data_IF_376929482465
#
_entry.id   IF_376929482465
#
_cell.length_a   1.000
_cell.length_b   1.000
_cell.length_c   1.000
_cell.angle_alpha   90.00
_cell.angle_beta   90.00
_cell.angle_gamma   90.00
#
_symmetry.space_group_name_H-M   'P 1'
#
loop_
_entity.id
_entity.type
_entity.pdbx_description
1 polymer ?
#
# COMPACT_ATOMS: atom_id res chain seq x y z
N UNK A 1 -8.82 -16.19 -14.54
CA UNK A 1 -7.81 -14.62 -14.58
C UNK A 1 -8.36 -14.06 -13.82
N UNK A 2 -6.96 -13.58 -13.08
CA UNK A 2 -6.85 -13.05 -11.42
C UNK A 2 -8.03 -11.62 -11.56
N UNK A 3 -8.00 -10.98 -10.46
CA UNK A 3 -8.40 -9.44 -10.12
C UNK A 3 -7.05 -8.75 -10.54
N UNK A 4 -6.32 -8.85 -10.45
CA UNK A 4 -4.82 -8.51 -10.46
C UNK A 4 -4.44 -8.30 -12.22
N UNK A 5 -4.54 -9.37 -13.04
CA UNK A 5 -4.27 -9.60 -13.73
C UNK A 5 -5.42 -8.65 -14.74
N UNK A 6 -6.79 -8.39 -14.42
CA UNK A 6 -7.74 -7.73 -14.47
C UNK A 6 -7.16 -6.53 -14.74
N UNK A 7 -7.00 -5.80 -13.67
CA UNK A 7 -6.47 -4.79 -13.36
C UNK A 7 -5.44 -4.09 -14.38
N UNK A 8 -4.17 -5.05 -14.74
CA UNK A 8 -3.50 -4.97 -15.74
C UNK A 8 -3.96 -4.77 -17.44
N UNK A 9 -4.59 -5.80 -17.38
CA UNK A 9 -4.98 -5.72 -18.93
C UNK A 9 -6.08 -4.27 -19.22
N UNK A 10 -6.86 -4.10 -18.01
CA UNK A 10 -7.48 -2.75 -17.97
C UNK A 10 -6.61 -1.58 -18.38
N UNK A 11 -4.95 -1.32 -17.37
CA UNK A 11 -4.54 -0.40 -17.83
C UNK A 11 -3.98 -0.38 -19.28
N UNK A 12 -3.32 -1.90 -19.64
CA UNK A 12 -2.61 -1.84 -21.00
C UNK A 12 -3.90 -1.16 -22.15
N UNK A 13 -5.29 -1.61 -21.63
CA UNK A 13 -6.22 -1.22 -22.72
C UNK A 13 -6.51 0.04 -22.84
N UNK A 14 -6.56 0.84 -21.87
CA UNK A 14 -7.59 2.21 -21.76
C UNK A 14 -5.74 3.49 -21.41
N UNK A 15 -4.64 2.91 -20.90
CA UNK A 15 -3.78 4.16 -21.07
C UNK A 15 -2.21 3.14 -21.65
N UNK A 16 -1.93 2.57 -22.77
CA UNK A 16 -0.89 1.82 -23.18
C UNK A 16 0.65 2.38 -22.44
N UNK A 17 0.46 4.24 -22.28
CA UNK A 17 1.31 5.00 -21.91
C UNK A 17 1.56 4.22 -20.32
N UNK A 18 0.82 4.20 -19.36
CA UNK A 18 1.25 3.52 -18.19
C UNK A 18 1.63 2.33 -18.08
N UNK A 19 0.92 1.34 -18.75
CA UNK A 19 1.24 -0.25 -19.06
C UNK A 19 2.88 0.11 -19.34
N UNK A 20 3.41 0.66 -19.98
CA UNK A 20 4.68 0.80 -20.59
C UNK A 20 5.68 1.58 -19.08
N UNK A 21 4.73 2.15 -18.84
CA UNK A 21 5.59 2.60 -17.39
C UNK A 21 5.17 1.45 -16.18
N UNK A 22 4.36 0.93 -16.12
CA UNK A 22 4.40 0.13 -15.02
C UNK A 22 5.48 -1.02 -15.39
N UNK A 23 5.31 -1.47 -16.68
CA UNK A 23 6.75 -2.91 -17.13
C UNK A 23 8.14 -2.03 -16.80
N UNK A 24 8.28 -1.06 -16.92
CA UNK A 24 9.54 -0.56 -17.00
C UNK A 24 9.79 -0.12 -15.21
N UNK A 25 9.21 0.35 -14.19
CA UNK A 25 9.46 0.56 -13.32
C UNK A 25 9.48 -0.65 -12.40
N UNK A 26 8.37 -1.23 -12.50
CA UNK A 26 8.40 -2.81 -11.28
C UNK A 26 8.48 -3.82 -12.19
N UNK A 27 9.20 -4.75 -11.23
CA UNK A 27 9.44 -6.41 -11.79
C UNK A 27 8.03 -7.07 -11.68
N UNK A 28 7.46 -6.72 -10.64
CA UNK A 28 6.75 -7.96 -9.97
C UNK A 28 5.20 -7.13 -9.06
N UNK A 29 4.04 -7.75 -9.35
CA UNK A 29 2.99 -7.18 -8.43
C UNK A 29 2.70 -8.38 -7.12
N UNK A 30 2.81 -8.44 -6.45
CA UNK A 30 2.75 -9.25 -5.22
C UNK A 30 0.87 -8.80 -4.73
N UNK A 31 0.91 -9.82 -4.04
CA UNK A 31 -0.91 -9.64 -3.49
C UNK A 31 -0.34 -10.07 -1.98
N UNK A 32 -0.48 -9.62 -1.00
CA UNK A 32 -0.49 -10.14 0.63
C UNK A 32 -0.89 -8.95 1.79
N UNK A 33 -1.10 -9.73 3.04
CA UNK A 33 -1.31 -8.62 3.94
C UNK A 33 -0.51 -7.56 4.05
N UNK A 34 -1.00 -6.40 3.97
CA UNK A 34 -0.72 -4.75 4.54
C UNK A 34 -1.15 -4.17 5.84
N UNK A 35 -0.38 -4.23 6.22
CA UNK A 35 -1.02 -3.61 7.49
C UNK A 35 -2.03 -2.57 7.56
N UNK A 36 -1.89 -1.58 7.15
CA UNK A 36 -2.82 -0.31 6.80
C UNK A 36 -2.91 0.43 4.70
N UNK A 37 -2.21 -0.17 3.91
CA UNK A 37 -2.61 0.64 2.56
C UNK A 37 -3.19 -0.34 1.83
N UNK A 38 -3.79 0.01 0.33
CA UNK A 38 -4.10 -0.66 -0.20
C UNK A 38 -3.18 -1.25 -1.31
N UNK A 39 -1.86 -0.28 -1.15
CA UNK A 39 -0.98 -0.83 -1.79
C UNK A 39 0.40 -0.57 -1.58
N UNK A 40 1.82 -0.84 -1.72
CA UNK A 40 2.94 -0.36 -1.48
C UNK A 40 3.96 -0.74 -2.54
N UNK A 41 5.02 0.41 -2.60
CA UNK A 41 5.88 0.11 -3.39
C UNK A 41 6.94 -0.39 -2.00
N UNK A 42 7.46 -1.81 -3.13
CA UNK A 42 8.89 -1.94 -2.19
C UNK A 42 9.96 -1.93 -2.93
N UNK A 43 11.01 -0.89 -2.52
CA UNK A 43 11.96 -0.09 -3.15
C UNK A 43 12.99 -1.74 -3.33
N UNK A 44 13.52 -2.43 -2.14
CA UNK A 44 14.50 -3.68 -2.74
C UNK A 44 13.90 -5.01 -3.39
N UNK A 45 12.60 -4.91 -3.67
CA UNK A 45 11.68 -5.82 -4.59
C UNK A 45 11.52 -5.29 -5.96
N UNK A 46 11.56 -4.11 -5.85
CA UNK A 46 10.92 -3.08 -7.10
C UNK A 46 9.53 -4.16 -7.49
N UNK A 47 8.97 -3.90 -6.37
CA UNK A 47 7.42 -4.68 -6.49
C UNK A 47 6.28 -3.71 -6.22
N UNK A 48 4.90 -3.80 -6.44
CA UNK A 48 4.12 -3.59 -5.97
C UNK A 48 3.54 -4.26 -5.34
N UNK A 49 2.95 -4.06 -3.77
CA UNK A 49 2.69 -5.04 -3.12
C UNK A 49 1.41 -4.48 -2.66
N UNK A 50 0.10 -5.17 -3.22
CA UNK A 50 -1.55 -5.10 -3.33
C UNK A 50 -1.90 -5.89 -1.85
N UNK A 51 -2.54 -5.12 -0.93
CA UNK A 51 -3.21 -5.66 0.26
C UNK A 51 -4.28 -6.69 -0.17
N UNK A 52 -4.34 -7.98 0.55
CA UNK A 52 -5.14 -9.47 0.15
C UNK A 52 -6.47 -8.95 -0.05
N UNK A 53 -6.86 -8.34 1.40
CA UNK A 53 -8.28 -7.79 1.39
C UNK A 53 -9.09 -7.21 0.48
N UNK A 54 -8.30 -6.02 0.11
CA UNK A 54 -8.47 -5.04 -0.85
C UNK A 54 -8.77 -6.04 -2.10
N UNK A 55 -7.56 -6.68 -2.71
CA UNK A 55 -7.90 -7.36 -4.39
C UNK A 55 -8.66 -8.38 -3.78
N UNK A 56 -9.13 -9.17 -2.55
CA UNK A 56 -10.23 -10.09 -2.46
C UNK A 56 -12.03 -9.71 -2.55
N UNK A 57 -11.89 -8.55 -1.79
CA UNK A 57 -13.43 -8.22 -1.69
C UNK A 57 -13.73 -7.76 -2.98
N UNK A 58 -15.15 -8.42 -3.50
CA UNK A 58 -16.03 -7.94 -4.38
C UNK A 58 -16.26 -6.68 -4.62
N UNK A 59 -16.56 -5.97 -3.60
CA UNK A 59 -17.06 -3.99 -3.78
C UNK A 59 -15.70 -3.11 -4.18
N UNK A 60 -14.37 -4.11 -3.96
CA UNK A 60 -13.65 -2.97 -5.06
C UNK A 60 -13.22 -3.16 -5.97
N UNK A 61 -13.21 -2.14 -6.67
CA UNK A 61 -13.43 -1.82 -7.95
C UNK A 61 -12.12 -2.13 -8.61
N UNK A 62 -12.35 -2.77 -10.50
CA UNK A 62 -11.00 -3.22 -11.16
C UNK A 62 -10.11 -2.08 -11.30
N UNK A 63 -11.08 -0.98 -11.39
CA UNK A 63 -10.75 0.39 -11.75
C UNK A 63 -9.62 0.98 -10.13
N UNK A 64 -10.33 0.76 -9.31
CA UNK A 64 -9.32 0.79 -8.31
C UNK A 64 -8.11 0.37 -8.02
N UNK A 65 -8.30 -0.73 -8.65
CA UNK A 65 -6.80 -1.94 -8.26
C UNK A 65 -5.82 -1.57 -9.28
N UNK A 66 -6.57 -1.21 -10.38
CA UNK A 66 -5.78 -0.49 -11.58
C UNK A 66 -5.14 0.75 -11.30
N UNK A 67 -5.73 2.05 -10.60
CA UNK A 67 -5.47 3.04 -10.47
C UNK A 67 -4.39 3.09 -9.16
N UNK A 68 -4.26 1.81 -8.07
CA UNK A 68 -3.12 1.30 -7.33
C UNK A 68 -1.65 1.17 -7.40
N UNK A 69 -2.12 0.45 -8.65
CA UNK A 69 -1.01 -0.61 -9.53
C UNK A 69 -0.28 1.30 -9.97
N UNK A 70 -0.84 1.57 -10.46
CA UNK A 70 -0.33 3.19 -11.36
C UNK A 70 0.12 3.89 -10.41
N UNK A 71 -0.80 4.45 -9.15
CA UNK A 71 0.31 4.79 -8.40
C UNK A 71 1.63 4.60 -7.54
N UNK A 72 1.72 3.33 -7.50
CA UNK A 72 3.25 2.63 -7.09
C UNK A 72 3.78 2.41 -8.06
N UNK A 73 3.64 2.14 -9.26
CA UNK A 73 4.46 2.65 -9.78
C UNK A 73 5.18 4.06 -10.57
N UNK A 74 4.23 5.19 -9.78
CA UNK A 74 4.72 6.46 -9.88
C UNK A 74 5.98 6.67 -8.85
N UNK A 75 5.37 6.28 -7.97
CA UNK A 75 6.83 6.04 -6.69
C UNK A 75 8.11 5.35 -7.16
N UNK A 76 7.75 4.52 -7.55
CA UNK A 76 9.03 3.42 -8.37
C UNK A 76 10.11 4.57 -9.28
N UNK A 77 9.18 5.16 -10.18
CA UNK A 77 9.54 6.15 -11.19
C UNK A 77 10.09 7.10 -10.32
N UNK A 78 9.46 7.87 -9.34
CA UNK A 78 10.13 9.37 -8.51
C UNK A 78 11.17 8.51 -7.97
N UNK A 79 11.50 7.66 -6.92
CA UNK A 79 12.63 6.89 -6.65
C UNK A 79 13.74 6.52 -7.84
N UNK A 80 13.64 6.20 -8.69
CA UNK A 80 14.83 5.83 -9.60
C UNK A 80 14.84 7.29 -10.14
N UNK A 81 14.23 8.35 -10.12
CA UNK A 81 15.02 9.39 -10.05
C UNK A 81 15.64 10.62 -8.83
N UNK A 82 15.97 9.73 -7.95
CA UNK A 82 16.73 10.45 -6.81
C UNK A 82 15.28 10.94 -5.96
N UNK A 83 14.05 10.61 -6.00
CA UNK A 83 13.43 11.24 -5.13
C UNK A 83 12.90 10.13 -4.48
N UNK A 84 13.46 10.41 -3.18
CA UNK A 84 13.25 9.33 -1.86
C UNK A 84 12.23 10.24 -1.26
N UNK A 85 11.30 8.89 -0.61
CA UNK A 85 10.38 8.81 0.43
C UNK A 85 10.29 9.30 1.67
N UNK A 86 11.08 10.31 1.76
CA UNK A 86 11.12 11.02 3.16
C UNK A 86 10.16 11.93 3.56
N UNK A 87 9.73 12.06 4.92
CA UNK A 87 8.99 12.74 5.67
C UNK A 87 8.41 14.32 5.14
N UNK A 88 9.48 15.12 4.96
CA UNK A 88 9.30 16.31 4.81
C UNK A 88 9.01 16.49 3.11
N UNK A 89 8.79 15.27 2.28
CA UNK A 89 8.84 15.21 0.37
C UNK A 89 7.44 14.62 0.53
N UNK A 90 6.99 13.53 1.28
CA UNK A 90 5.53 12.76 1.10
C UNK A 90 4.47 13.61 0.94
N UNK A 91 4.02 14.61 1.06
CA UNK A 91 2.88 15.11 0.70
C UNK A 91 2.85 15.79 -0.53
N UNK A 92 3.87 16.08 -1.12
CA UNK A 92 4.30 16.30 -2.58
C UNK A 92 4.52 15.18 -3.35
N UNK A 93 5.32 13.95 -3.16
CA UNK A 93 5.22 13.11 -3.52
C UNK A 93 3.93 11.84 -4.21
N UNK A 94 2.86 12.20 -2.63
CA UNK A 94 1.61 11.49 -2.77
C UNK A 94 0.75 12.28 -3.54
N UNK A 95 0.97 14.06 -3.72
CA UNK A 95 0.24 14.36 -4.48
C UNK A 95 0.58 14.77 -5.99
N UNK A 96 1.87 13.57 -6.27
CA UNK A 96 2.32 13.67 -7.84
C UNK A 96 1.55 12.23 -7.92
N UNK A 97 1.32 10.97 -7.11
CA UNK A 97 0.60 10.02 -7.80
C UNK A 97 -0.53 10.23 -7.79
N UNK A 98 -1.31 10.73 -6.76
CA UNK A 98 -2.91 11.13 -7.07
C UNK A 98 -3.16 11.90 -8.29
N UNK A 99 -2.28 12.36 -8.68
CA UNK A 99 -2.77 13.67 -10.09
C UNK A 99 -2.25 12.72 -11.42
N UNK A 100 -1.15 11.16 -10.85
CA UNK A 100 -1.00 10.29 -12.00
C UNK A 100 -2.38 9.67 -12.16
N UNK A 101 -2.71 8.70 -10.82
CA UNK A 101 -4.06 8.15 -10.49
C UNK A 101 -5.22 8.82 -11.83
N UNK A 102 -5.42 10.31 -11.12
CA UNK A 102 -6.68 10.83 -11.71
C UNK A 102 -6.13 11.28 -13.07
N UNK A 103 -4.88 11.67 -13.63
CA UNK A 103 -5.23 11.32 -15.26
C UNK A 103 -5.14 10.40 -15.81
N UNK A 104 -5.15 8.92 -14.95
CA UNK A 104 -5.50 7.60 -15.41
C UNK A 104 -7.08 7.60 -15.62
N UNK A 105 -7.73 7.71 -14.42
CA UNK A 105 -8.88 7.64 -14.28
C UNK A 105 -9.71 8.25 -15.37
N UNK A 106 -9.41 9.01 -15.52
CA UNK A 106 -10.63 9.79 -16.80
C UNK A 106 -10.45 9.31 -18.20
N UNK A 107 -9.48 7.75 -18.24
CA UNK A 107 -9.29 7.36 -19.60
C UNK A 107 -10.11 5.76 -19.59
N UNK A 108 -10.66 5.69 -18.03
CA UNK A 108 -11.56 4.65 -17.96
C UNK A 108 -12.69 5.07 -18.05
N UNK A 109 -13.90 4.08 -18.95
CA UNK A 109 -15.36 4.28 -18.57
C UNK A 109 -15.61 4.43 -17.10
N UNK A 110 -16.69 4.97 -16.87
CA UNK A 110 -17.83 4.93 -16.09
C UNK A 110 -17.06 5.01 -14.46
N UNK A 111 -15.94 5.92 -14.32
CA UNK A 111 -15.00 5.64 -13.74
C UNK A 111 -14.76 7.10 -12.57
N UNK A 112 -16.33 7.58 -11.83
CA UNK A 112 -16.61 9.55 -11.78
C UNK A 112 -16.24 8.91 -10.06
N UNK A 113 -16.82 8.09 -9.55
CA UNK A 113 -16.75 7.44 -8.25
C UNK A 113 -15.16 7.48 -7.91
N UNK A 114 -14.60 6.68 -8.61
CA UNK A 114 -12.79 6.63 -8.52
C UNK A 114 -12.18 8.25 -8.52
N UNK A 115 -12.45 9.02 -9.67
CA UNK A 115 -11.87 10.40 -9.57
C UNK A 115 -12.50 11.15 -8.94
N UNK A 116 -13.86 11.11 -8.40
CA UNK A 116 -14.21 11.89 -6.81
C UNK A 116 -13.47 11.33 -5.69
N UNK A 117 -13.10 10.47 -5.67
CA UNK A 117 -11.61 9.50 -4.37
C UNK A 117 -10.77 10.32 -4.81
N UNK A 118 -10.14 10.00 -5.70
CA UNK A 118 -8.68 10.79 -5.81
C UNK A 118 -9.04 12.37 -5.74
N UNK A 119 -9.89 13.01 -6.13
CA UNK A 119 -10.24 14.19 -5.73
C UNK A 119 -9.66 14.67 -4.63
N UNK A 120 -10.44 14.11 -3.51
CA UNK A 120 -10.93 14.62 -2.32
C UNK A 120 -9.47 13.79 -1.69
N UNK A 121 -8.75 13.16 -1.62
CA UNK A 121 -7.14 12.58 -1.43
C UNK A 121 -6.57 14.25 -2.31
N UNK A 122 -6.81 14.35 -3.27
CA UNK A 122 -5.72 15.60 -3.86
C UNK A 122 -6.31 17.20 -2.67
N UNK A 123 -7.49 17.24 -2.33
CA UNK A 123 -7.93 18.29 -1.37
C UNK A 123 -7.63 18.25 0.07
N UNK A 124 -8.05 17.22 0.50
CA UNK A 124 -7.91 17.10 2.21
C UNK A 124 -6.22 16.76 2.38
N UNK A 125 -5.55 16.05 1.67
CA UNK A 125 -4.03 15.92 2.45
C UNK A 125 -3.41 17.22 2.45
N UNK A 126 -3.19 17.75 1.37
CA UNK A 126 -1.99 19.01 1.10
C UNK A 126 -3.26 19.82 2.30
N UNK A 127 -4.20 19.86 3.33
CA UNK A 127 -4.74 20.50 4.36
C UNK A 127 -4.36 19.57 5.58
N UNK A 128 -3.93 18.42 5.51
CA UNK A 128 -3.37 17.55 6.35
C UNK A 128 -2.15 17.02 6.74
N UNK A 129 -1.24 17.91 6.29
CA UNK A 129 -0.06 17.19 6.39
C UNK A 129 0.87 15.77 7.52
N UNK A 130 0.14 16.56 8.60
CA UNK A 130 0.43 15.74 9.63
C UNK A 130 0.11 13.86 9.69
N UNK A 131 -0.93 13.69 8.39
CA UNK A 131 -1.02 12.63 8.43
C UNK A 131 0.40 11.51 7.91
N UNK A 132 1.07 12.57 6.90
CA UNK A 132 2.48 11.88 6.23
C UNK A 132 3.58 11.80 7.31
N UNK A 133 3.54 11.95 8.76
CA UNK A 133 4.88 12.63 9.51
C UNK A 133 4.42 10.82 9.97
N UNK A 134 6.23 10.64 10.56
CA UNK A 134 6.91 9.45 10.70
C UNK A 134 6.10 9.02 11.90
N UNK A 135 5.82 9.78 12.77
CA UNK A 135 4.95 9.59 14.09
C UNK A 135 3.38 9.12 13.38
N UNK A 136 2.60 9.64 12.30
CA UNK A 136 2.13 9.28 12.45
C UNK A 136 1.11 7.76 11.73
N UNK A 137 2.48 7.77 10.49
CA UNK A 137 2.98 6.24 9.86
C UNK A 137 3.44 5.28 10.75
N UNK A 138 3.98 5.25 12.08
CA UNK A 138 4.69 4.32 12.89
C UNK A 138 2.86 3.65 14.10
N UNK A 139 2.11 5.15 14.24
CA UNK A 139 1.25 4.95 14.90
C UNK A 139 0.21 3.72 14.44
N UNK A 140 0.03 4.54 12.80
CA UNK A 140 -1.10 3.43 11.83
C UNK A 140 -0.57 2.07 11.21
N UNK A 141 0.55 1.92 11.44
CA UNK A 141 0.85 0.99 11.01
C UNK A 141 1.08 -0.38 11.97
N UNK A 142 0.92 0.20 13.27
CA UNK A 142 0.65 -0.30 14.57
C UNK A 142 -0.83 -0.96 14.55
N UNK A 143 -1.45 -0.13 14.48
CA UNK A 143 -2.88 -0.09 14.69
C UNK A 143 -3.37 -0.91 13.58
N UNK A 144 -2.98 -1.14 12.34
CA UNK A 144 -3.22 -1.70 11.22
C UNK A 144 -2.54 -3.34 11.39
N UNK A 145 -1.59 -3.16 11.53
CA UNK A 145 -0.94 -4.62 12.08
C UNK A 145 -1.58 -5.35 13.17
N UNK A 146 -2.08 -4.91 14.12
CA UNK A 146 -3.21 -5.36 14.67
C UNK A 146 -4.67 -5.90 14.26
N UNK A 147 -4.54 -5.47 13.19
CA UNK A 147 -5.89 -5.62 12.20
C UNK A 147 -5.33 -6.71 11.59
N UNK A 148 -4.60 -6.83 10.85
CA UNK A 148 -4.41 -7.98 9.97
C UNK A 148 -3.84 -9.27 10.61
N UNK A 149 -3.78 -8.73 12.19
CA UNK A 149 -3.83 -10.12 12.74
C UNK A 149 -5.17 -10.73 13.14
N UNK A 150 -6.17 -9.94 13.68
CA UNK A 150 -7.47 -10.22 13.51
C UNK A 150 -8.07 -10.85 12.43
N UNK A 151 -7.69 -10.35 11.21
CA UNK A 151 -7.91 -11.26 10.07
C UNK A 151 -7.28 -12.22 9.88
N UNK A 152 -5.92 -13.02 10.23
CA UNK A 152 -5.60 -13.99 10.55
C UNK A 152 -6.06 -15.38 11.90
N UNK A 153 -6.94 -14.48 12.44
CA UNK A 153 -7.75 -15.42 13.80
C UNK A 153 -7.18 -15.46 14.41
N UNK A 154 -5.65 -14.48 14.81
CA UNK A 154 -4.75 -14.44 15.76
C UNK A 154 -5.08 -14.48 17.24
N UNK A 155 -4.94 -14.88 18.26
CA UNK A 155 -5.67 -14.91 19.86
C UNK A 155 -5.10 -13.54 20.16
N UNK A 156 -6.51 -13.00 21.22
CA UNK A 156 -6.71 -11.64 21.61
C UNK A 156 -5.47 -11.33 22.57
N UNK A 157 -4.40 -12.33 23.32
CA UNK A 157 -3.70 -12.47 23.86
C UNK A 157 -2.43 -12.16 23.30
N UNK A 158 -2.30 -12.77 22.26
CA UNK A 158 -1.51 -12.94 20.90
C UNK A 158 -0.93 -11.34 20.64
N UNK A 159 -1.93 -10.87 19.81
CA UNK A 159 -1.93 -9.25 19.34
C UNK A 159 -1.88 -8.59 20.97
N UNK A 160 -2.33 -8.65 22.00
CA UNK A 160 -2.00 -7.65 22.81
C UNK A 160 -0.24 -8.05 23.00
N UNK A 161 -0.20 -9.14 23.00
CA UNK A 161 2.01 -9.51 23.67
C UNK A 161 2.53 -9.00 22.67
N UNK A 162 1.84 -8.92 21.25
CA UNK A 162 2.55 -8.21 19.68
C UNK A 162 2.60 -6.93 19.85
N UNK A 163 1.80 -6.11 20.31
CA UNK A 163 1.38 -4.88 19.91
C UNK A 163 2.38 -3.83 21.61
N UNK A 164 2.45 -4.70 22.59
CA UNK A 164 3.57 -4.41 23.99
C UNK A 164 4.70 -4.35 23.46
N UNK A 165 5.34 -6.00 22.53
CA UNK A 165 6.43 -5.95 22.24
C UNK A 165 7.22 -5.64 21.47
N UNK A 166 6.44 -5.32 20.42
CA UNK A 166 6.64 -4.29 19.06
C UNK A 166 7.51 -3.08 18.77
N UNK A 167 7.06 -2.03 19.75
CA UNK A 167 8.07 -0.68 20.11
C UNK A 167 9.40 -1.20 20.96
N UNK A 168 9.32 -2.07 21.54
CA UNK A 168 10.54 -2.68 22.94
C UNK A 168 11.55 -3.17 21.77
N UNK A 169 11.22 -4.00 21.02
CA UNK A 169 11.82 -4.60 20.03
C UNK A 169 12.79 -3.62 18.71
N UNK A 170 11.64 -2.47 18.54
CA UNK A 170 12.09 -1.84 17.98
C UNK A 170 13.47 -0.88 18.06
N UNK A 171 13.05 -0.26 19.49
CA UNK A 171 13.94 -0.12 20.33
C UNK A 171 15.04 -0.46 20.29
N UNK A 172 15.41 -1.71 20.74
CA UNK A 172 16.48 -2.46 20.50
C UNK A 172 17.09 -2.71 19.85
N UNK A 173 16.25 -2.95 18.25
CA UNK A 173 16.98 -3.02 17.18
C UNK A 173 17.93 -1.73 16.44
N UNK A 174 17.27 -0.40 17.03
CA UNK A 174 17.75 0.87 17.00
C UNK A 174 19.47 0.60 17.94
N UNK A 175 19.82 0.27 18.97
CA UNK A 175 20.59 0.38 19.68
C UNK A 175 21.60 -0.76 18.34
N UNK A 176 21.14 -2.09 18.17
CA UNK A 176 21.99 -2.88 17.52
C UNK A 176 21.98 -2.74 16.16
N UNK A 177 21.44 -1.82 15.06
CA UNK A 177 22.05 -1.31 14.07
C UNK A 177 23.37 -0.34 13.80
N UNK A 178 23.88 -0.39 14.83
CA UNK A 178 25.82 -0.43 15.13
C UNK A 178 26.33 -1.38 15.23
N UNK A 179 26.35 -2.37 15.25
CA UNK A 179 26.94 -3.38 15.33
C UNK A 179 26.83 -4.12 13.96
N UNK A 180 25.65 -4.45 13.32
CA UNK A 180 25.23 -5.33 12.16
C UNK A 180 25.62 -4.53 10.70
N UNK A 181 27.05 -3.85 10.78
CA UNK A 181 27.86 -3.45 9.66
C UNK A 181 29.19 -4.58 8.84
N UNK A 182 29.39 -5.56 9.54
CA UNK A 182 30.42 -6.28 9.75
C UNK A 182 30.14 -7.94 9.70
N UNK A 183 29.10 -8.58 9.00
CA UNK A 183 29.03 -10.35 8.85
C UNK A 183 27.58 -10.26 7.90
N UNK A 184 28.04 -11.13 7.05
CA UNK A 184 27.27 -11.65 5.98
C UNK A 184 26.98 -12.54 5.96
N UNK A 185 25.47 -13.28 6.07
CA UNK A 185 25.24 -14.53 4.81
C UNK A 185 23.58 -14.44 4.78
N UNK A 186 23.45 -14.80 3.90
CA UNK A 186 22.04 -14.60 3.52
C UNK A 186 21.30 -15.96 3.77
N UNK A 187 19.81 -15.85 4.53
CA UNK A 187 19.34 -17.51 4.66
C UNK A 187 18.49 -17.50 3.62
N UNK A 188 17.71 -18.57 3.33
CA UNK A 188 16.58 -18.78 2.19
C UNK A 188 15.26 -19.08 2.58
N UNK A 189 14.42 -18.39 2.04
CA UNK A 189 12.94 -18.63 2.37
C UNK A 189 12.38 -19.45 2.33
N UNK A 190 11.52 -20.49 2.94
CA UNK A 190 11.00 -21.51 2.72
C UNK A 190 9.58 -21.34 2.47
N UNK A 191 8.75 -21.46 1.06
CA UNK A 191 7.54 -21.94 0.87
C UNK A 191 6.25 -22.17 1.62
N UNK A 192 5.42 -21.40 2.46
CA UNK A 192 4.30 -21.70 2.88
C UNK A 192 3.04 -21.85 2.03
N UNK A 193 2.43 -22.68 2.41
CA UNK A 193 1.14 -23.33 1.58
C UNK A 193 -0.22 -22.34 2.02
N UNK A 194 -1.47 -22.22 1.19
CA UNK A 194 -2.12 -21.29 1.65
C UNK A 194 -3.51 -21.97 2.01
N UNK A 195 -4.63 -21.39 2.93
CA UNK A 195 -5.23 -21.75 4.03
C UNK A 195 -6.45 -21.08 3.58
N UNK A 196 -7.75 -21.46 3.35
CA UNK A 196 -9.20 -21.14 2.92
C UNK A 196 -10.11 -20.12 3.61
N UNK A 197 -10.94 -20.02 2.96
CA UNK A 197 -11.95 -18.43 3.36
C UNK A 197 -12.59 -18.74 4.54
N UNK A 198 -12.89 -17.59 4.98
CA UNK A 198 -13.76 -17.59 5.92
C UNK A 198 -13.91 -15.96 6.73
N UNK A 199 -15.43 -15.43 6.91
CA UNK A 199 -16.27 -14.24 6.55
C UNK A 199 -15.79 -12.64 7.04
N UNK A 200 -16.20 -11.92 6.48
CA UNK A 200 -16.82 -10.19 6.73
C UNK A 200 -16.11 -9.31 7.17
N UNK A 201 -16.17 -8.25 6.82
CA UNK A 201 -16.30 -6.53 7.61
C UNK A 201 -15.01 -6.22 7.43
N UNK A 202 -15.28 -4.93 6.58
CA UNK A 202 -16.29 -3.70 6.30
C UNK A 202 -16.12 -2.75 5.22
N UNK A 203 -16.87 -2.36 3.61
CA UNK A 203 -16.33 -2.06 2.43
C UNK A 203 -15.90 -0.79 2.61
N UNK A 204 -15.90 0.22 3.96
CA UNK A 204 -15.23 1.52 3.22
C UNK A 204 -14.13 1.82 3.66
N UNK A 205 -12.91 1.54 3.33
CA UNK A 205 -11.35 2.00 3.16
C UNK A 205 -11.54 3.28 2.48
N UNK A 206 -12.31 4.01 2.03
CA UNK A 206 -12.40 5.25 1.52
C UNK A 206 -13.45 6.43 2.04
N UNK A 207 -13.73 6.53 3.50
CA UNK A 207 -14.19 6.92 4.12
C UNK A 207 -13.10 7.93 5.09
N UNK A 208 -13.08 8.97 5.41
CA UNK A 208 -12.51 9.15 6.38
C UNK A 208 -13.41 9.27 7.62
N UNK A 209 -12.51 9.33 8.46
CA UNK A 209 -13.77 8.94 9.93
C UNK A 209 -14.66 9.20 10.11
N UNK A 210 -16.15 9.08 10.30
CA UNK A 210 -17.31 9.69 10.94
C UNK A 210 -17.46 11.05 11.70
N UNK A 211 -16.59 10.73 12.46
CA UNK A 211 -16.16 11.95 13.21
C UNK A 211 -15.81 13.34 12.83
N UNK A 212 -15.39 13.33 11.71
CA UNK A 212 -14.72 14.70 11.22
C UNK A 212 -15.63 15.16 10.13
N UNK A 213 -17.20 15.35 10.43
CA UNK A 213 -18.08 16.10 9.34
C UNK A 213 -18.78 17.30 10.51
#
# INVERSE_FOLDING_TARGET
MTRVEGALLLIKQHSPLDYARITRELERVWVCLLPQRLGEYSHSLRACILDERSVADPATALEQIASTIVHEATHARLERCGIEYEEQRRARIEAICFRRELAFAVRLPDSAELQEGIVRCLEWYPANPEQFSDAHFEKTHAEGAAEALRYLEAPDWFIRAFSISLPIFRRARRFFRFEWRRSGRPLQARKMKPCEQGDIIDPNVWRLPPDKL
#
